data_IF_375133280908
#
_entry.id   IF_375133280908
#
_cell.length_a   1.000
_cell.length_b   1.000
_cell.length_c   1.000
_cell.angle_alpha   90.00
_cell.angle_beta   90.00
_cell.angle_gamma   90.00
#
_symmetry.space_group_name_H-M   'P 1'
#
loop_
_entity.id
_entity.type
_entity.pdbx_description
1 polymer ?
#
# COMPACT_ATOMS: atom_id res chain seq x y z
N UNK A 1 19.23 52.34 72.99
CA UNK A 1 18.50 50.59 73.13
C UNK A 1 18.31 49.67 71.85
N UNK A 2 18.67 48.40 71.76
CA UNK A 2 18.28 47.52 70.70
C UNK A 2 18.03 47.76 69.97
N UNK A 3 18.57 47.50 68.23
CA UNK A 3 18.19 47.60 67.06
C UNK A 3 18.28 46.08 67.35
N UNK A 4 17.26 45.36 66.36
CA UNK A 4 17.18 44.27 65.99
C UNK A 4 17.68 44.30 64.93
N UNK A 5 18.66 43.19 64.01
CA UNK A 5 19.44 42.96 62.72
C UNK A 5 17.69 41.50 62.37
N UNK A 6 17.08 41.97 61.24
CA UNK A 6 16.51 40.83 60.48
C UNK A 6 17.21 40.28 58.99
N UNK A 7 18.09 39.37 59.40
CA UNK A 7 18.65 38.79 58.22
C UNK A 7 17.67 38.41 56.96
N UNK A 8 17.97 38.81 56.00
CA UNK A 8 17.44 38.24 54.54
C UNK A 8 18.00 36.74 53.97
N UNK A 9 16.72 36.16 54.02
CA UNK A 9 17.31 34.58 53.46
C UNK A 9 17.02 34.46 52.17
N UNK A 10 18.19 34.96 50.66
CA UNK A 10 18.13 34.52 49.66
C UNK A 10 17.84 32.95 49.21
N UNK A 11 16.64 32.87 48.99
CA UNK A 11 16.53 31.77 48.08
C UNK A 11 17.30 31.49 46.80
N UNK A 12 18.16 30.49 46.55
CA UNK A 12 18.71 30.17 45.56
C UNK A 12 17.74 29.07 45.49
N UNK A 13 17.11 29.39 43.84
CA UNK A 13 16.50 28.96 42.47
C UNK A 13 17.69 27.87 42.55
N UNK A 14 17.15 26.80 42.51
CA UNK A 14 17.46 25.59 41.86
C UNK A 14 17.01 25.53 40.24
N UNK A 15 18.04 25.69 39.67
CA UNK A 15 18.37 24.87 38.15
C UNK A 15 17.92 24.02 38.25
N UNK A 16 16.21 23.67 37.57
CA UNK A 16 16.23 22.23 37.45
C UNK A 16 16.88 21.71 35.76
N UNK A 17 17.87 21.28 35.66
CA UNK A 17 17.93 20.79 34.38
C UNK A 17 17.07 19.68 34.41
N UNK A 18 16.66 20.25 33.14
CA UNK A 18 15.94 19.64 31.87
C UNK A 18 16.97 18.90 30.95
N UNK A 19 16.88 17.76 31.16
CA UNK A 19 17.91 16.56 30.35
C UNK A 19 17.96 15.40 30.89
N UNK A 20 16.51 14.83 31.33
CA UNK A 20 17.15 13.24 30.95
C UNK A 20 15.73 12.70 29.91
N UNK A 21 16.98 12.73 28.86
CA UNK A 21 16.14 12.03 27.68
C UNK A 21 16.22 10.60 27.89
N UNK A 22 15.43 10.05 28.74
CA UNK A 22 14.90 8.52 28.55
C UNK A 22 15.39 8.18 27.22
N UNK A 23 17.03 7.19 27.44
CA UNK A 23 17.04 6.48 26.62
C UNK A 23 16.42 5.63 26.74
N UNK A 24 14.91 5.28 26.54
CA UNK A 24 14.37 3.85 26.27
C UNK A 24 15.16 2.93 25.68
N UNK A 25 15.69 1.77 26.15
CA UNK A 25 16.73 0.29 25.48
C UNK A 25 15.63 0.61 24.34
N UNK A 26 16.32 0.00 23.03
CA UNK A 26 15.80 -0.38 22.27
C UNK A 26 14.86 -1.87 22.60
N UNK A 27 13.45 -1.86 22.39
CA UNK A 27 12.51 -2.65 22.80
C UNK A 27 12.75 -3.50 22.05
N UNK A 28 12.73 -5.36 22.56
CA UNK A 28 13.01 -5.76 21.14
C UNK A 28 12.13 -5.94 20.55
N UNK A 29 12.70 -6.04 19.23
CA UNK A 29 12.27 -5.66 18.07
C UNK A 29 12.01 -6.59 17.18
N UNK A 30 11.95 -7.81 18.10
CA UNK A 30 11.57 -9.05 17.22
C UNK A 30 9.86 -9.39 18.12
N UNK A 31 9.51 -8.31 19.08
CA UNK A 31 8.36 -9.02 19.43
C UNK A 31 7.49 -7.95 18.72
N UNK A 32 7.97 -6.60 17.89
CA UNK A 32 6.97 -5.69 17.25
C UNK A 32 6.60 -7.04 16.25
N UNK A 33 7.75 -7.31 15.44
CA UNK A 33 7.33 -8.47 13.86
C UNK A 33 6.86 -9.51 14.50
N UNK A 34 6.46 -10.29 15.42
CA UNK A 34 5.92 -11.11 16.35
C UNK A 34 4.36 -10.53 16.08
N UNK A 35 3.93 -8.96 16.40
CA UNK A 35 2.37 -8.52 16.37
C UNK A 35 2.45 -8.46 14.86
N UNK A 36 2.85 -7.95 14.32
CA UNK A 36 2.98 -7.84 13.18
C UNK A 36 2.56 -9.04 12.10
N UNK A 37 2.80 -10.43 12.16
CA UNK A 37 3.11 -11.15 11.48
C UNK A 37 1.58 -11.98 12.40
N UNK A 38 1.12 -11.72 13.44
CA UNK A 38 -0.18 -12.06 13.89
C UNK A 38 -1.45 -11.32 13.63
N UNK A 39 -1.60 -10.16 13.68
CA UNK A 39 -2.23 -8.85 13.30
C UNK A 39 -2.27 -9.81 11.12
N UNK A 40 -1.23 -9.43 10.87
CA UNK A 40 -1.57 -9.41 9.48
C UNK A 40 -2.39 -10.95 8.90
N UNK A 41 -1.78 -12.50 9.66
CA UNK A 41 -2.53 -13.28 9.80
C UNK A 41 -3.91 -13.16 9.90
N UNK A 42 -4.78 -12.89 11.21
CA UNK A 42 -5.73 -12.80 11.01
C UNK A 42 -6.53 -12.04 10.46
N UNK A 43 -6.08 -10.70 9.59
CA UNK A 43 -6.74 -9.89 8.80
C UNK A 43 -6.58 -10.79 7.64
N UNK A 44 -6.09 -12.04 7.48
CA UNK A 44 -6.31 -12.65 6.20
C UNK A 44 -6.82 -13.99 6.08
N UNK A 45 -7.94 -14.20 7.61
CA UNK A 45 -8.90 -14.84 8.10
C UNK A 45 -8.10 -16.72 8.48
N UNK A 46 -6.22 -16.04 8.82
CA UNK A 46 -6.33 -17.07 9.53
C UNK A 46 -7.05 -17.16 11.15
N UNK A 47 -6.88 -18.56 12.39
CA UNK A 47 -7.49 -18.45 13.06
C UNK A 47 -5.76 -18.59 13.76
N UNK A 48 -5.30 -17.28 14.71
CA UNK A 48 -3.77 -17.06 15.04
C UNK A 48 -4.09 -17.69 16.39
N UNK A 49 -4.81 -19.09 17.18
CA UNK A 49 -4.76 -19.79 17.96
C UNK A 49 -3.87 -21.03 17.21
N UNK A 50 -3.13 -21.77 18.82
CA UNK A 50 -2.39 -22.89 18.42
C UNK A 50 -3.36 -23.76 18.05
N UNK A 51 -3.55 -24.83 16.78
CA UNK A 51 -4.27 -25.86 16.59
C UNK A 51 -4.71 -26.76 17.55
N UNK A 52 -3.84 -27.03 19.10
CA UNK A 52 -4.42 -28.07 19.84
C UNK A 52 -5.48 -27.47 20.92
N UNK A 53 -5.72 -25.87 20.71
CA UNK A 53 -6.73 -25.04 21.72
C UNK A 53 -8.06 -25.64 21.64
N UNK A 54 -9.07 -25.54 22.27
CA UNK A 54 -10.08 -26.29 22.67
C UNK A 54 -11.29 -25.44 21.24
N UNK A 55 -10.94 -24.49 21.10
CA UNK A 55 -11.74 -23.58 19.61
C UNK A 55 -11.00 -24.33 18.53
N UNK A 56 -9.61 -24.80 18.33
CA UNK A 56 -9.48 -25.28 17.27
C UNK A 56 -8.50 -23.67 17.00
N UNK A 57 -7.37 -24.01 15.99
CA UNK A 57 -6.32 -22.69 15.34
C UNK A 57 -5.56 -23.13 14.11
N UNK A 58 -5.15 -22.33 13.96
CA UNK A 58 -3.62 -22.63 12.49
C UNK A 58 -2.59 -22.27 12.93
N UNK A 59 -2.25 -21.73 13.96
CA UNK A 59 -1.07 -20.95 14.54
C UNK A 59 0.05 -20.89 15.33
N UNK A 60 1.00 -21.62 15.29
CA UNK A 60 1.73 -21.82 16.23
C UNK A 60 2.85 -21.21 16.62
N UNK A 61 3.01 -20.71 17.79
CA UNK A 61 4.10 -19.24 17.84
C UNK A 61 5.20 -20.35 18.24
N UNK A 62 6.51 -19.31 18.47
CA UNK A 62 7.71 -19.84 18.75
C UNK A 62 7.74 -21.45 19.43
N UNK A 63 7.46 -21.21 20.91
CA UNK A 63 7.65 -22.14 21.86
C UNK A 63 6.24 -23.37 21.79
N UNK A 64 5.55 -22.88 20.85
CA UNK A 64 3.71 -23.82 21.04
C UNK A 64 4.31 -24.37 19.61
N UNK A 65 5.23 -24.14 18.69
CA UNK A 65 5.30 -25.49 17.75
C UNK A 65 6.22 -26.43 17.77
N UNK A 66 6.50 -26.46 19.22
CA UNK A 66 7.26 -28.04 19.76
C UNK A 66 6.31 -28.75 20.56
N UNK A 67 5.04 -28.14 20.73
CA UNK A 67 3.79 -28.78 21.03
C UNK A 67 3.24 -30.09 20.22
N UNK A 68 3.69 -29.85 19.27
CA UNK A 68 3.38 -30.90 18.11
C UNK A 68 4.47 -31.67 17.80
N UNK A 69 4.78 -33.34 18.49
CA UNK A 69 5.74 -34.10 18.52
C UNK A 69 6.42 -34.00 17.25
N UNK A 70 6.26 -34.37 15.56
CA UNK A 70 6.50 -34.44 14.41
C UNK A 70 7.61 -32.79 14.40
N UNK A 71 7.07 -31.75 14.51
CA UNK A 71 7.80 -30.29 14.71
C UNK A 71 8.85 -30.57 15.37
N UNK A 72 8.67 -30.91 16.60
CA UNK A 72 9.79 -30.46 17.53
C UNK A 72 10.69 -31.98 17.80
N UNK A 73 10.53 -33.06 17.04
CA UNK A 73 11.26 -34.40 16.52
C UNK A 73 12.45 -33.55 15.32
N UNK A 74 11.60 -33.01 14.64
CA UNK A 74 12.82 -32.07 13.10
C UNK A 74 13.60 -30.99 13.48
N UNK A 75 13.04 -29.80 14.74
CA UNK A 75 13.75 -28.94 15.07
C UNK A 75 14.22 -29.14 16.33
N UNK A 76 14.25 -29.96 17.29
CA UNK A 76 14.75 -29.93 18.55
C UNK A 76 14.55 -28.69 19.08
N UNK A 77 15.58 -28.10 19.77
CA UNK A 77 15.16 -26.68 20.28
C UNK A 77 15.21 -25.44 19.26
N UNK A 78 15.25 -25.76 17.60
CA UNK A 78 14.81 -24.62 17.33
C UNK A 78 13.58 -24.03 17.04
N UNK A 79 13.25 -22.98 16.40
CA UNK A 79 12.00 -22.28 17.10
C UNK A 79 11.55 -21.28 16.01
N UNK A 80 10.77 -21.19 15.18
CA UNK A 80 11.00 -20.28 14.15
C UNK A 80 9.46 -19.58 14.33
N UNK A 81 9.72 -18.41 14.16
CA UNK A 81 8.74 -17.39 14.61
C UNK A 81 7.27 -18.00 14.68
N UNK A 82 6.65 -18.29 13.48
CA UNK A 82 5.61 -19.12 13.84
C UNK A 82 5.42 -19.97 12.66
N UNK A 83 4.75 -20.73 12.95
CA UNK A 83 4.06 -22.12 12.14
C UNK A 83 2.87 -21.98 11.55
N UNK A 84 2.36 -21.97 10.47
CA UNK A 84 1.15 -21.99 10.16
C UNK A 84 0.92 -23.37 9.56
N UNK A 85 -0.75 -24.14 10.08
CA UNK A 85 -1.25 -25.12 9.44
C UNK A 85 -2.11 -25.14 8.56
N UNK A 86 -1.61 -25.39 7.04
CA UNK A 86 -2.42 -25.34 5.55
C UNK A 86 -3.20 -26.29 5.64
N UNK A 87 -2.66 -27.87 6.01
CA UNK A 87 -3.51 -28.79 6.32
C UNK A 87 -2.84 -29.50 7.25
N UNK A 88 -3.32 -30.94 7.61
CA UNK A 88 -2.75 -31.97 8.13
C UNK A 88 -1.79 -32.45 7.94
N UNK A 89 -1.00 -31.96 6.67
CA UNK A 89 0.47 -32.66 6.30
C UNK A 89 1.02 -31.59 5.94
N UNK A 90 0.61 -29.95 5.54
CA UNK A 90 1.41 -28.90 4.65
C UNK A 90 1.38 -28.19 5.63
N UNK A 91 2.93 -27.19 6.00
CA UNK A 91 2.77 -26.29 6.59
C UNK A 91 3.29 -24.96 6.03
N UNK A 92 3.40 -24.08 6.96
CA UNK A 92 3.91 -23.04 6.34
C UNK A 92 4.88 -22.37 7.40
N UNK A 93 6.05 -21.98 7.20
CA UNK A 93 7.01 -21.18 8.07
C UNK A 93 7.00 -19.76 7.97
N UNK A 94 7.14 -19.18 8.84
CA UNK A 94 7.36 -17.79 8.86
C UNK A 94 8.41 -17.10 9.57
N UNK A 95 9.42 -16.78 9.01
CA UNK A 95 10.21 -16.62 9.97
C UNK A 95 10.90 -14.77 10.42
N UNK A 96 10.95 -13.95 11.30
CA UNK A 96 10.85 -12.83 11.11
C UNK A 96 12.09 -12.00 11.74
N UNK A 97 13.11 -10.61 11.39
CA UNK A 97 13.92 -10.04 11.64
C UNK A 97 13.58 -8.47 11.72
N UNK A 98 14.48 -8.21 12.98
CA UNK A 98 13.96 -6.50 13.01
C UNK A 98 14.10 -5.43 12.32
N UNK A 99 15.54 -5.88 11.44
CA UNK A 99 15.61 -4.83 10.46
C UNK A 99 15.29 -5.42 8.91
N UNK A 100 14.88 -4.27 7.99
CA UNK A 100 14.50 -4.83 6.72
C UNK A 100 15.77 -5.53 5.68
N UNK A 101 16.92 -4.71 5.93
CA UNK A 101 17.98 -5.36 5.77
C UNK A 101 18.34 -6.86 5.54
N UNK A 102 17.07 -7.32 6.73
CA UNK A 102 17.35 -9.00 7.24
C UNK A 102 16.91 -9.77 6.67
N UNK A 103 15.99 -9.13 5.38
CA UNK A 103 14.84 -10.16 5.12
C UNK A 103 15.19 -11.33 4.23
N UNK A 104 16.59 -10.95 3.99
CA UNK A 104 17.15 -12.92 2.88
C UNK A 104 17.95 -13.37 4.03
N UNK A 105 18.24 -12.75 5.85
CA UNK A 105 17.85 -13.70 6.31
C UNK A 105 17.25 -14.37 6.29
N UNK A 106 16.34 -13.72 7.09
CA UNK A 106 15.04 -14.10 7.58
C UNK A 106 14.18 -15.55 6.77
N UNK A 107 14.58 -15.36 5.21
CA UNK A 107 13.95 -16.31 4.21
C UNK A 107 15.18 -17.54 3.97
N UNK A 108 16.05 -17.51 4.09
CA UNK A 108 17.28 -18.40 4.54
C UNK A 108 17.16 -18.93 5.84
N UNK A 109 17.40 -18.78 7.06
CA UNK A 109 16.71 -19.44 8.51
C UNK A 109 15.10 -20.06 7.82
N UNK A 110 14.34 -19.66 7.66
CA UNK A 110 12.83 -19.97 7.28
C UNK A 110 13.40 -21.40 6.46
N UNK A 111 14.07 -21.37 5.39
CA UNK A 111 14.16 -22.61 4.85
C UNK A 111 15.06 -23.28 4.75
N UNK A 112 16.11 -22.99 5.36
CA UNK A 112 17.70 -23.91 5.87
C UNK A 112 17.65 -24.72 7.26
N UNK A 113 16.94 -23.50 8.26
CA UNK A 113 17.00 -23.97 9.50
C UNK A 113 15.24 -24.72 10.08
N UNK A 114 14.45 -24.29 9.27
CA UNK A 114 13.07 -24.94 9.53
C UNK A 114 12.59 -26.12 8.62
N UNK A 115 12.16 -25.40 7.40
CA UNK A 115 11.41 -26.16 6.60
C UNK A 115 11.89 -27.21 6.12
N UNK A 116 13.27 -27.39 5.92
CA UNK A 116 14.08 -28.35 5.06
C UNK A 116 14.09 -29.78 6.35
N UNK A 117 14.67 -29.17 7.54
CA UNK A 117 14.30 -30.35 8.23
C UNK A 117 13.09 -30.74 8.65
N UNK A 118 12.24 -30.01 8.79
CA UNK A 118 10.77 -30.46 9.00
C UNK A 118 10.51 -31.15 7.48
N UNK A 119 10.40 -30.83 6.28
CA UNK A 119 10.02 -31.67 5.03
C UNK A 119 10.73 -32.68 4.92
N UNK A 120 12.36 -33.25 4.92
CA UNK A 120 13.15 -34.20 5.37
C UNK A 120 12.93 -35.16 6.40
N UNK A 121 12.05 -34.72 7.60
CA UNK A 121 11.03 -35.65 8.55
C UNK A 121 10.45 -36.28 8.02
N UNK A 122 9.81 -36.45 6.71
CA UNK A 122 9.24 -37.42 5.87
C UNK A 122 7.95 -37.49 6.64
N UNK A 123 7.09 -36.87 7.52
CA UNK A 123 5.58 -37.30 7.71
C UNK A 123 4.80 -35.91 7.31
N UNK A 124 5.67 -34.64 7.24
CA UNK A 124 4.98 -33.29 7.01
C UNK A 124 5.71 -32.79 5.96
N UNK A 125 5.31 -31.89 4.98
CA UNK A 125 6.00 -30.86 3.92
C UNK A 125 5.50 -29.46 4.75
N UNK A 126 6.40 -28.81 4.09
CA UNK A 126 6.61 -27.13 3.95
C UNK A 126 6.68 -26.18 2.80
N UNK A 127 5.39 -26.45 2.44
CA UNK A 127 5.40 -25.98 1.09
C UNK A 127 5.29 -24.77 0.81
N UNK A 128 5.11 -24.36 1.65
CA UNK A 128 5.48 -22.40 2.29
C UNK A 128 6.63 -21.59 2.62
N UNK A 129 7.40 -20.84 2.55
CA UNK A 129 8.27 -20.23 3.68
C UNK A 129 7.42 -18.29 3.43
N UNK A 130 7.81 -17.92 4.45
CA UNK A 130 8.11 -16.24 4.21
C UNK A 130 9.31 -15.54 5.33
N UNK A 131 9.52 -14.83 4.54
CA UNK A 131 10.56 -13.81 5.49
C UNK A 131 9.46 -12.55 5.83
N UNK A 132 9.78 -12.10 7.24
CA UNK A 132 9.33 -10.62 7.19
C UNK A 132 10.47 -9.97 7.93
N UNK A 133 10.67 -8.92 7.28
CA UNK A 133 11.71 -8.03 8.16
C UNK A 133 11.48 -6.60 8.20
N UNK A 134 11.62 -6.34 9.31
CA UNK A 134 11.42 -4.57 9.71
C UNK A 134 10.67 -3.98 10.92
N UNK A 135 10.66 -3.33 11.56
CA UNK A 135 10.03 -2.80 13.05
C UNK A 135 8.67 -1.70 12.48
N UNK A 136 7.81 -1.47 13.43
CA UNK A 136 7.02 -0.13 13.47
C UNK A 136 7.25 0.77 12.87
N UNK A 137 8.60 1.41 13.35
CA UNK A 137 8.89 2.70 12.86
C UNK A 137 9.53 2.51 11.59
N UNK A 138 10.08 1.75 10.88
CA UNK A 138 10.07 1.97 9.01
C UNK A 138 9.52 0.81 8.22
N UNK A 139 8.09 0.12 9.04
CA UNK A 139 7.39 -1.15 8.47
C UNK A 139 8.30 -1.93 8.28
N UNK A 140 7.27 -3.02 7.72
CA UNK A 140 8.00 -4.21 7.00
C UNK A 140 7.46 -4.45 5.97
N UNK A 141 8.82 -5.70 5.44
CA UNK A 141 8.66 -5.89 4.15
C UNK A 141 8.52 -7.49 4.64
N UNK A 142 7.70 -7.81 2.96
CA UNK A 142 7.38 -9.49 3.61
C UNK A 142 7.52 -10.60 2.25
N UNK A 143 7.83 -11.13 1.82
CA UNK A 143 8.42 -12.22 0.86
C UNK A 143 8.27 -13.31 1.11
N UNK A 144 7.18 -14.24 0.62
CA UNK A 144 6.64 -15.64 0.28
C UNK A 144 7.51 -16.46 -0.81
N UNK A 145 7.86 -17.70 -0.41
CA UNK A 145 8.26 -18.84 -1.53
C UNK A 145 7.40 -19.72 -1.37
N UNK A 146 6.94 -20.21 -2.77
CA UNK A 146 6.24 -21.86 -2.84
C UNK A 146 7.81 -23.10 -3.28
N UNK A 147 7.16 -23.89 -2.83
CA UNK A 147 8.21 -24.90 -2.65
C UNK A 147 7.78 -25.63 -4.05
N UNK A 148 8.54 -25.39 -5.38
CA UNK A 148 8.41 -26.21 -6.93
C UNK A 148 9.48 -26.72 -7.05
N UNK A 149 9.48 -28.21 -7.31
CA UNK A 149 10.44 -28.87 -8.15
C UNK A 149 11.65 -28.71 -7.11
N UNK A 150 11.16 -28.97 -6.33
CA UNK A 150 12.68 -29.29 -4.70
C UNK A 150 13.43 -27.47 -4.90
N UNK A 151 12.94 -26.31 -4.84
CA UNK A 151 13.40 -25.07 -4.82
C UNK A 151 11.98 -23.76 -4.21
N UNK A 152 12.71 -23.21 -3.75
CA UNK A 152 11.77 -22.17 -2.57
C UNK A 152 11.50 -21.26 -4.13
N UNK A 153 10.44 -21.16 -4.89
CA UNK A 153 10.41 -20.30 -6.07
C UNK A 153 9.76 -18.70 -5.32
N UNK A 154 9.64 -17.40 -5.83
CA UNK A 154 9.31 -16.21 -5.31
C UNK A 154 7.76 -16.34 -5.43
N UNK A 155 6.41 -16.44 -4.70
CA UNK A 155 5.31 -16.04 -4.44
C UNK A 155 5.04 -14.57 -5.54
N UNK A 156 4.52 -14.80 -6.39
CA UNK A 156 4.13 -14.02 -7.56
C UNK A 156 2.62 -13.39 -7.58
N UNK A 157 2.68 -11.97 -7.58
CA UNK A 157 0.98 -11.78 -7.88
C UNK A 157 0.95 -10.63 -9.42
N UNK A 158 0.51 -11.21 -10.24
CA UNK A 158 0.62 -10.49 -11.96
C UNK A 158 2.16 -10.01 -11.82
N UNK A 159 2.36 -11.53 -11.89
CA UNK A 159 4.43 -11.26 -12.51
C UNK A 159 5.14 -9.82 -11.20
N UNK A 160 4.52 -10.14 -10.21
CA UNK A 160 5.41 -8.77 -9.35
C UNK A 160 5.06 -9.54 -7.81
N UNK A 161 6.10 -9.79 -7.33
CA UNK A 161 6.54 -10.88 -6.14
C UNK A 161 5.58 -9.92 -4.40
N UNK A 162 4.98 -10.81 -4.37
CA UNK A 162 3.90 -10.24 -3.25
C UNK A 162 4.67 -10.03 -1.87
N UNK A 163 4.09 -8.86 -1.21
CA UNK A 163 4.34 -7.68 -0.37
C UNK A 163 3.68 -7.82 0.90
N UNK A 164 3.07 -9.15 0.96
CA UNK A 164 2.38 -9.15 2.60
C UNK A 164 2.54 -10.55 2.80
N UNK A 165 1.85 -11.13 3.56
CA UNK A 165 1.40 -12.15 4.09
C UNK A 165 0.02 -12.52 3.11
N UNK A 166 -0.24 -14.25 2.61
CA UNK A 166 -1.42 -14.16 2.05
C UNK A 166 -2.60 -14.63 3.00
N UNK A 167 -3.78 -14.53 2.43
CA UNK A 167 -4.90 -15.55 3.13
C UNK A 167 -4.98 -16.57 2.89
N UNK A 168 -6.35 -17.65 3.52
CA UNK A 168 -6.08 -19.03 3.61
C UNK A 168 -6.15 -19.64 1.97
N UNK A 169 -7.35 -19.03 1.62
CA UNK A 169 -7.68 -19.67 0.29
C UNK A 169 -7.07 -19.68 -0.99
N UNK A 170 -6.11 -18.27 -0.72
CA UNK A 170 -5.04 -18.02 -1.60
C UNK A 170 -3.29 -19.25 -1.37
N UNK A 171 -3.31 -19.56 -0.10
CA UNK A 171 -2.13 -20.12 0.13
C UNK A 171 -2.84 -22.12 -0.41
N UNK A 172 -3.86 -22.31 0.49
CA UNK A 172 -4.63 -23.63 -0.16
C UNK A 172 -4.69 -23.49 -1.68
N UNK A 173 -4.86 -22.73 -2.89
CA UNK A 173 -4.84 -22.43 -4.25
C UNK A 173 -3.27 -22.50 -4.49
N UNK A 174 -2.18 -22.13 -4.33
CA UNK A 174 -1.14 -22.01 -4.22
C UNK A 174 -0.11 -23.27 -3.80
N UNK A 175 -0.90 -24.26 -2.94
CA UNK A 175 -0.45 -25.77 -2.75
C UNK A 175 -0.65 -26.68 -3.34
N UNK A 176 -1.98 -26.21 -3.70
CA UNK A 176 -3.09 -27.62 -4.48
C UNK A 176 -2.59 -27.49 -5.72
N UNK A 177 -2.24 -26.03 -6.55
CA UNK A 177 -1.61 -26.04 -8.20
C UNK A 177 -0.20 -26.29 -8.23
N UNK A 178 0.72 -26.35 -7.32
CA UNK A 178 2.26 -26.39 -7.22
C UNK A 178 2.47 -24.69 -8.19
N UNK A 179 1.76 -23.76 -8.67
CA UNK A 179 1.99 -22.61 -9.16
C UNK A 179 2.27 -21.24 -8.39
N UNK A 180 3.40 -20.84 -8.45
CA UNK A 180 3.73 -19.61 -7.65
C UNK A 180 3.16 -18.41 -7.67
N UNK A 181 2.71 -18.20 -8.98
CA UNK A 181 2.11 -17.30 -9.67
C UNK A 181 0.58 -17.64 -9.96
N UNK A 182 0.32 -16.29 -9.06
CA UNK A 182 -1.11 -15.76 -8.79
C UNK A 182 -1.82 -14.71 -10.16
N UNK A 183 -2.56 -15.10 -10.94
CA UNK A 183 -2.91 -14.56 -12.26
C UNK A 183 -3.99 -13.30 -11.79
N UNK A 184 -4.77 -13.79 -10.84
CA UNK A 184 -6.11 -12.69 -10.73
C UNK A 184 -6.17 -12.86 -9.35
N UNK A 185 -5.61 -11.86 -8.51
CA UNK A 185 -5.66 -11.02 -7.08
C UNK A 185 -7.39 -10.49 -7.43
N UNK A 186 -8.22 -11.09 -6.91
CA UNK A 186 -9.64 -10.60 -6.62
C UNK A 186 -9.65 -9.96 -5.20
N UNK A 187 -9.26 -8.63 -4.92
CA UNK A 187 -9.63 -7.46 -3.73
C UNK A 187 -11.11 -7.44 -3.44
N UNK A 188 -11.62 -8.01 -2.33
CA UNK A 188 -13.17 -7.52 -1.74
C UNK A 188 -12.89 -5.95 -1.40
N UNK A 189 -14.25 -5.29 -2.16
CA UNK A 189 -14.14 -3.83 -1.93
C UNK A 189 -14.15 -3.72 -0.29
N UNK A 190 -14.99 -4.11 0.11
CA UNK A 190 -14.93 -3.96 1.72
C UNK A 190 -13.58 -3.70 1.87
N UNK A 191 -12.65 -4.46 1.72
CA UNK A 191 -11.11 -4.49 1.94
C UNK A 191 -10.78 -3.42 1.81
N UNK A 192 -10.70 -2.78 0.86
CA UNK A 192 -10.39 -1.48 0.04
C UNK A 192 -11.07 -0.56 1.01
N UNK A 193 -12.03 -0.53 1.79
CA UNK A 193 -12.88 0.17 2.53
C UNK A 193 -12.50 0.76 3.77
N UNK A 194 -11.89 -0.63 4.20
CA UNK A 194 -11.31 -0.40 5.70
C UNK A 194 -10.08 0.16 5.51
N UNK A 195 -9.27 -0.14 4.63
CA UNK A 195 -7.90 0.29 4.42
C UNK A 195 -7.77 1.74 4.13
N UNK A 196 -9.24 2.10 2.85
CA UNK A 196 -8.86 3.65 3.15
C UNK A 196 -9.55 4.23 4.03
N UNK A 197 -10.16 3.77 4.99
CA UNK A 197 -10.75 4.58 6.44
C UNK A 197 -9.45 4.53 7.39
N UNK A 198 -8.35 3.45 7.29
CA UNK A 198 -7.57 3.63 8.08
C UNK A 198 -6.47 4.48 7.65
N UNK A 199 -6.43 4.28 6.34
CA UNK A 199 -5.07 5.21 6.17
C UNK A 199 -5.30 6.76 6.28
N UNK A 200 -6.60 7.58 5.93
CA UNK A 200 -7.78 8.50 6.33
C UNK A 200 -6.77 8.56 7.69
N UNK A 201 -7.30 7.98 8.61
CA UNK A 201 -7.59 7.96 10.21
C UNK A 201 -5.60 8.15 10.43
N UNK A 202 -4.68 7.72 9.81
CA UNK A 202 -3.58 7.26 9.95
C UNK A 202 -2.80 8.88 9.81
N UNK A 203 -3.26 9.25 8.11
CA UNK A 203 -2.98 10.43 8.22
C UNK A 203 -3.14 11.84 8.85
N UNK A 204 -4.09 11.67 9.26
CA UNK A 204 -5.31 12.56 10.35
C UNK A 204 -4.01 12.74 11.61
N UNK A 205 -3.75 11.36 12.28
CA UNK A 205 -2.70 11.49 13.59
C UNK A 205 -1.77 11.68 13.16
N UNK A 206 -0.87 12.15 11.84
CA UNK A 206 0.15 12.68 11.17
C UNK A 206 -0.04 14.22 10.67
N UNK A 207 -0.83 14.73 11.62
CA UNK A 207 -1.15 16.10 11.21
C UNK A 207 -1.30 16.66 9.69
N UNK A 208 -1.67 15.75 8.47
CA UNK A 208 -1.97 15.79 7.11
C UNK A 208 -3.25 16.13 7.27
N UNK A 209 -3.45 17.36 6.94
CA UNK A 209 -4.68 18.64 6.38
C UNK A 209 -5.70 17.96 5.69
N UNK A 210 -6.85 18.07 6.22
CA UNK A 210 -7.73 17.09 5.08
C UNK A 210 -7.92 17.20 3.31
N UNK A 211 -7.22 18.58 3.09
CA UNK A 211 -7.54 19.08 2.02
C UNK A 211 -6.26 18.83 1.51
N UNK A 212 -5.07 18.27 2.29
CA UNK A 212 -3.62 17.47 1.23
C UNK A 212 -4.00 16.18 1.45
N UNK A 213 -4.72 15.73 1.98
CA UNK A 213 -4.46 13.74 2.12
C UNK A 213 -4.50 13.46 0.87
N UNK A 214 -5.42 13.89 0.01
CA UNK A 214 -5.95 13.63 -1.66
C UNK A 214 -4.28 13.28 -2.66
N UNK A 215 -3.89 14.51 -2.16
CA UNK A 215 -2.61 14.74 -2.89
C UNK A 215 -1.59 14.18 -2.07
N UNK A 216 -1.26 13.70 -1.13
CA UNK A 216 -0.36 12.80 -0.27
C UNK A 216 -0.55 11.06 -0.78
N UNK A 217 -2.26 11.13 -0.97
CA UNK A 217 -2.51 9.44 -1.39
C UNK A 217 -2.11 9.47 -2.70
N UNK A 218 -2.12 10.40 -3.66
CA UNK A 218 -1.47 10.28 -5.27
C UNK A 218 -0.07 9.97 -5.23
N UNK A 219 0.50 11.37 -4.29
CA UNK A 219 1.99 11.14 -4.47
C UNK A 219 2.35 9.87 -3.90
N UNK A 220 1.82 8.60 -2.87
CA UNK A 220 2.37 8.09 -2.79
C UNK A 220 1.99 6.82 -3.19
N UNK A 221 0.95 6.55 -3.69
CA UNK A 221 0.51 5.58 -5.42
C UNK A 221 1.67 6.19 -6.43
N UNK A 222 1.96 7.34 -6.58
CA UNK A 222 2.71 7.63 -7.46
C UNK A 222 4.23 6.47 -7.99
N UNK A 223 4.42 7.27 -6.45
CA UNK A 223 5.62 6.89 -5.84
C UNK A 223 5.67 5.36 -5.83
N UNK A 224 4.82 4.13 -5.58
CA UNK A 224 4.92 3.21 -5.55
C UNK A 224 4.86 2.44 -6.86
N UNK A 225 4.70 3.04 -8.04
CA UNK A 225 4.63 2.22 -9.40
C UNK A 225 6.13 2.66 -9.67
N UNK A 226 6.80 2.71 -9.29
CA UNK A 226 8.39 2.56 -9.36
C UNK A 226 8.89 1.66 -8.33
N UNK A 227 9.69 0.82 -9.30
CA UNK A 227 9.66 -0.99 -8.80
C UNK A 227 10.23 -1.01 -7.13
N UNK A 228 10.89 -0.40 -6.61
CA UNK A 228 11.72 -0.30 -5.35
C UNK A 228 10.81 0.42 -4.39
N UNK A 229 10.26 1.27 -4.31
CA UNK A 229 9.24 1.99 -3.21
C UNK A 229 10.23 2.86 -2.68
N UNK A 230 9.78 3.83 -2.13
CA UNK A 230 10.30 4.87 -1.00
C UNK A 230 11.44 4.29 -0.69
N UNK A 231 12.37 4.83 0.02
CA UNK A 231 13.03 4.70 1.72
C UNK A 231 12.47 5.24 2.61
N UNK A 232 12.36 4.60 3.44
CA UNK A 232 11.31 4.72 4.88
C UNK A 232 12.29 4.74 5.55
N UNK A 233 13.53 4.42 5.38
CA UNK A 233 14.27 4.38 6.30
C UNK A 233 15.20 5.89 7.18
N UNK A 234 15.28 6.65 5.26
CA UNK A 234 15.72 7.95 5.23
C UNK A 234 14.92 9.09 6.64
N UNK A 235 15.42 10.01 7.30
CA UNK A 235 14.66 11.12 7.40
C UNK A 235 13.31 11.55 6.43
N UNK A 236 12.87 12.45 7.33
CA UNK A 236 11.50 12.99 6.52
C UNK A 236 11.53 13.80 5.41
N UNK A 237 12.51 14.48 5.37
CA UNK A 237 13.04 15.82 4.49
C UNK A 237 13.63 14.77 3.14
N UNK A 238 14.38 13.72 3.15
CA UNK A 238 14.93 12.61 2.32
C UNK A 238 13.74 11.67 1.74
N UNK A 239 13.23 11.38 2.92
CA UNK A 239 11.96 10.73 2.53
C UNK A 239 10.98 10.85 0.98
N UNK A 240 10.27 12.47 1.87
CA UNK A 240 9.96 13.65 1.05
C UNK A 240 10.25 13.80 -0.16
N UNK A 241 11.44 13.89 -0.47
CA UNK A 241 12.62 14.04 -1.58
C UNK A 241 12.67 12.97 -2.49
N UNK A 242 12.29 11.53 -2.31
CA UNK A 242 12.43 10.79 -2.89
C UNK A 242 11.34 10.51 -3.54
N UNK A 243 9.88 10.44 -2.32
CA UNK A 243 8.14 10.22 -3.32
C UNK A 243 8.39 11.20 -4.15
N UNK A 244 8.79 12.68 -4.08
CA UNK A 244 8.39 13.63 -5.13
C UNK A 244 9.19 13.38 -6.14
N UNK A 245 10.54 12.80 -6.41
CA UNK A 245 11.03 12.73 -7.38
C UNK A 245 10.71 11.13 -8.01
N UNK A 246 10.42 10.25 -7.52
CA UNK A 246 9.39 9.21 -7.87
C UNK A 246 8.28 9.65 -8.70
N UNK A 247 7.19 10.63 -7.64
CA UNK A 247 6.40 11.25 -8.72
C UNK A 247 6.17 11.67 -10.30
N UNK A 248 7.11 12.48 -9.72
CA UNK A 248 7.86 13.18 -10.99
C UNK A 248 8.65 12.61 -12.16
N UNK A 249 9.22 11.16 -11.46
CA UNK A 249 9.02 10.65 -13.29
C UNK A 249 8.36 9.97 -13.79
N UNK A 250 7.10 9.05 -12.72
CA UNK A 250 6.34 8.66 -13.21
C UNK A 250 5.22 9.78 -14.24
N UNK A 251 4.87 10.84 -13.34
CA UNK A 251 4.31 11.97 -14.37
C UNK A 251 5.20 12.66 -16.05
N UNK A 252 6.53 12.51 -15.58
CA UNK A 252 7.07 12.83 -16.76
C UNK A 252 6.63 11.59 -17.90
N UNK A 253 6.79 10.51 -17.40
CA UNK A 253 7.03 9.49 -18.29
C UNK A 253 5.55 8.75 -18.74
N UNK A 254 4.61 9.54 -18.21
CA UNK A 254 3.14 9.58 -18.40
C UNK A 254 2.94 11.55 -19.65
N UNK A 255 3.88 11.77 -19.63
CA UNK A 255 4.01 13.49 -20.90
C UNK A 255 2.86 14.47 -19.83
N UNK A 256 2.83 14.47 -18.40
CA UNK A 256 2.16 15.08 -17.15
C UNK A 256 2.97 15.90 -16.39
N UNK A 257 4.17 16.37 -16.53
CA UNK A 257 5.04 16.66 -15.77
C UNK A 257 4.89 17.99 -15.49
N UNK A 258 4.13 19.27 -15.97
CA UNK A 258 3.32 20.11 -15.78
C UNK A 258 2.56 20.07 -14.66
N UNK A 259 2.01 18.84 -14.03
CA UNK A 259 0.84 18.38 -12.73
C UNK A 259 1.76 18.07 -11.46
N UNK A 260 3.00 17.79 -11.27
CA UNK A 260 3.96 17.39 -10.47
C UNK A 260 3.71 18.29 -9.31
N UNK A 261 3.78 20.13 -9.21
CA UNK A 261 3.53 21.21 -8.15
C UNK A 261 2.32 20.50 -7.32
N UNK A 262 1.44 20.16 -7.88
CA UNK A 262 0.13 19.88 -7.58
C UNK A 262 0.30 18.48 -6.82
N UNK A 263 0.62 17.71 -7.23
CA UNK A 263 1.03 16.51 -6.53
C UNK A 263 2.23 16.16 -5.59
N UNK A 264 2.96 16.59 -5.90
CA UNK A 264 4.15 16.53 -4.39
C UNK A 264 3.77 16.66 -3.12
N UNK A 265 4.31 16.44 -2.53
CA UNK A 265 4.26 16.46 -0.65
C UNK A 265 5.29 17.70 -0.26
N UNK A 266 4.66 18.05 0.88
CA UNK A 266 5.71 19.32 1.27
C UNK A 266 5.78 18.79 2.63
N UNK A 267 6.74 18.73 3.15
CA UNK A 267 6.89 18.87 4.69
C UNK A 267 6.43 19.66 5.82
N UNK A 268 5.86 19.42 6.86
CA UNK A 268 4.83 20.37 7.55
C UNK A 268 5.81 21.20 8.37
N UNK A 269 5.33 22.11 8.28
CA UNK A 269 6.00 23.39 8.89
C UNK A 269 6.93 23.71 10.38
N UNK A 270 6.23 23.22 11.07
CA UNK A 270 6.47 22.73 12.41
C UNK A 270 7.27 21.40 12.64
N UNK A 271 8.76 21.26 13.05
CA UNK A 271 9.01 20.31 13.31
C UNK A 271 8.86 19.27 13.91
N UNK A 272 8.16 19.84 15.46
CA UNK A 272 7.53 19.08 16.10
C UNK A 272 6.57 18.31 15.42
N UNK A 273 6.39 18.06 14.47
CA UNK A 273 5.20 17.64 13.48
C UNK A 273 6.23 16.36 12.98
N UNK A 274 6.86 16.33 12.61
CA UNK A 274 8.14 15.59 11.51
C UNK A 274 7.94 14.30 11.93
N UNK A 275 7.95 13.76 13.33
CA UNK A 275 7.91 12.27 13.51
C UNK A 275 6.63 11.46 13.29
N UNK A 276 5.98 12.51 14.02
CA UNK A 276 4.04 11.46 13.64
C UNK A 276 3.99 11.83 12.26
N UNK A 277 4.43 12.69 11.34
CA UNK A 277 4.10 12.79 9.89
C UNK A 277 4.96 11.66 8.72
N UNK A 278 6.46 11.68 9.71
CA UNK A 278 6.59 10.65 8.77
C UNK A 278 6.63 9.12 9.53
N UNK A 279 5.81 8.93 10.46
CA UNK A 279 5.27 7.35 11.10
C UNK A 279 3.78 7.24 10.16
N UNK A 280 3.18 8.43 9.54
CA UNK A 280 1.99 8.20 9.15
C UNK A 280 2.20 7.64 7.07
N UNK A 281 2.98 8.61 7.11
CA UNK A 281 3.56 8.02 5.41
C UNK A 281 4.04 6.49 5.90
N UNK A 282 5.26 6.35 6.47
CA UNK A 282 5.64 5.11 6.43
C UNK A 282 4.38 4.30 6.72
N UNK A 283 3.47 3.73 8.15
CA UNK A 283 1.80 2.97 8.04
C UNK A 283 1.10 3.45 6.69
N UNK A 284 1.03 4.19 5.92
CA UNK A 284 0.34 4.06 4.81
C UNK A 284 1.09 3.30 3.64
N UNK A 285 2.46 3.47 3.44
CA UNK A 285 2.80 2.72 2.60
C UNK A 285 2.94 1.55 3.11
N UNK A 286 3.11 0.89 4.22
CA UNK A 286 2.69 -0.06 4.52
C UNK A 286 1.21 -1.45 4.45
N UNK A 287 0.51 -0.07 4.48
CA UNK A 287 -1.15 -0.45 4.39
C UNK A 287 -1.18 -0.97 2.73
N UNK A 288 -0.58 0.02 2.15
CA UNK A 288 -0.53 -0.26 0.46
C UNK A 288 0.15 -1.42 -0.06
N UNK A 289 1.23 -1.50 0.58
CA UNK A 289 2.08 -2.67 0.45
C UNK A 289 1.10 -3.65 0.92
N UNK A 290 0.48 -3.66 1.94
CA UNK A 290 -0.22 -5.28 2.25
C UNK A 290 -1.42 -5.79 1.77
N UNK A 291 -1.98 -4.54 0.96
CA UNK A 291 -2.77 -4.74 -0.63
C UNK A 291 -2.06 -5.41 -1.38
N UNK A 292 -1.31 -5.32 -1.61
CA UNK A 292 -0.47 -5.93 -2.69
C UNK A 292 -0.58 -4.87 -4.31
N UNK A 293 -0.48 -3.83 -3.79
CA UNK A 293 -1.18 -2.57 -4.66
C UNK A 293 0.26 -2.21 -5.75
N UNK A 294 0.90 -2.71 -5.35
CA UNK A 294 2.13 -2.51 -6.86
C UNK A 294 1.84 -4.53 -7.61
N UNK A 295 1.14 -5.17 -7.49
CA UNK A 295 0.76 -6.22 -7.98
C UNK A 295 -0.40 -5.90 -8.72
N UNK A 296 -1.39 -4.93 -7.84
CA UNK A 296 -2.57 -4.90 -8.74
C UNK A 296 -2.15 -3.86 -9.95
N UNK A 297 -1.21 -3.58 -10.19
CA UNK A 297 -0.89 -2.62 -11.70
C UNK A 297 -0.81 -3.61 -13.01
N UNK A 298 -0.44 -4.72 -12.59
CA UNK A 298 -0.32 -5.74 -14.09
C UNK A 298 -1.44 -6.13 -14.55
N UNK A 299 -2.33 -6.49 -13.24
CA UNK A 299 -3.00 -7.70 -13.44
C UNK A 299 -4.56 -6.75 -14.58
N UNK A 300 -4.84 -5.60 -15.75
CA UNK A 300 -6.22 -5.33 -15.99
C UNK A 300 -7.23 -4.80 -15.31
N UNK A 301 -7.37 -5.32 -13.89
CA UNK A 301 -7.66 -5.16 -13.24
C UNK A 301 -7.89 -3.68 -12.63
N UNK A 302 -9.08 -2.84 -12.38
CA UNK A 302 -8.77 -1.71 -11.97
C UNK A 302 -8.95 -1.83 -10.09
N UNK A 303 -7.59 -1.90 -9.55
CA UNK A 303 -7.58 -2.17 -8.41
C UNK A 303 -7.33 -0.63 -7.79
N UNK A 304 -5.86 -0.71 -8.38
CA UNK A 304 -5.53 1.14 -7.64
C UNK A 304 -6.25 2.19 -8.01
N UNK A 305 -6.90 2.32 -9.00
CA UNK A 305 -7.94 3.32 -9.34
C UNK A 305 -9.20 3.48 -8.17
N UNK A 306 -9.91 1.89 -7.96
CA UNK A 306 -10.75 1.62 -6.99
C UNK A 306 -10.41 2.30 -5.96
N UNK A 307 -9.39 1.69 -5.29
CA UNK A 307 -9.03 2.16 -3.96
C UNK A 307 -8.92 3.62 -4.04
N UNK A 308 -7.71 4.06 -4.91
CA UNK A 308 -8.02 6.13 -5.02
C UNK A 308 -9.22 6.33 -5.18
N UNK A 309 -10.44 5.83 -5.67
CA UNK A 309 -12.17 6.61 -5.61
C UNK A 309 -12.19 6.10 -4.40
N UNK A 310 -12.48 5.40 -3.93
CA UNK A 310 -12.75 4.73 -2.54
C UNK A 310 -12.16 5.61 -1.46
N UNK A 311 -10.76 6.24 -1.81
CA UNK A 311 -9.96 7.11 -0.70
C UNK A 311 -10.40 8.36 -0.89
N UNK A 312 -10.93 8.62 -2.10
CA UNK A 312 -11.47 10.12 -2.34
C UNK A 312 -12.49 10.62 -2.09
N UNK A 313 -13.81 9.63 -1.66
CA UNK A 313 -14.97 9.46 -1.77
C UNK A 313 -14.99 9.53 0.20
N UNK A 314 -14.19 8.42 0.36
CA UNK A 314 -14.07 8.66 2.21
C UNK A 314 -13.04 9.17 3.07
N UNK A 315 -12.32 8.92 2.50
CA UNK A 315 -10.91 9.67 2.86
C UNK A 315 -10.74 10.70 2.47
N UNK A 316 -11.33 11.39 1.98
CA UNK A 316 -11.08 13.07 1.77
C UNK A 316 -12.70 14.05 1.56
N UNK A 317 -12.49 15.17 2.44
CA UNK A 317 -13.60 15.91 2.86
C UNK A 317 -14.05 16.74 0.94
N UNK A 318 -14.32 16.07 0.27
CA UNK A 318 -14.76 16.41 -0.96
C UNK A 318 -15.64 17.40 -1.19
N UNK A 319 -16.38 17.85 -0.39
CA UNK A 319 -17.41 18.71 -0.10
C UNK A 319 -16.76 20.13 0.61
N UNK A 320 -15.51 20.04 1.32
CA UNK A 320 -14.78 21.01 1.63
C UNK A 320 -14.00 21.86 0.61
N UNK A 321 -13.37 20.98 -0.68
CA UNK A 321 -12.70 21.47 -1.69
C UNK A 321 -13.65 21.94 -2.64
N UNK A 322 -14.86 22.03 -2.53
CA UNK A 322 -15.86 22.02 -3.61
C UNK A 322 -15.98 21.08 -4.34
N UNK A 323 -15.48 19.66 -4.34
CA UNK A 323 -15.35 18.36 -5.09
C UNK A 323 -16.69 17.84 -4.63
N UNK A 324 -17.45 17.85 -5.67
CA UNK A 324 -19.09 16.87 -5.79
C UNK A 324 -18.66 15.88 -6.30
N UNK A 325 -18.38 14.88 -5.82
CA UNK A 325 -18.15 13.71 -7.11
C UNK A 325 -19.53 12.54 -7.12
N UNK A 326 -19.42 12.45 -8.66
CA UNK A 326 -20.75 12.45 -8.85
C UNK A 326 -20.95 10.38 -8.42
N UNK A 327 -21.97 10.05 -8.13
CA UNK A 327 -22.08 8.62 -7.69
C UNK A 327 -21.68 7.48 -8.48
N UNK A 328 -21.16 6.70 -8.77
CA UNK A 328 -20.59 5.30 -9.37
C UNK A 328 -21.23 4.95 -10.22
N UNK A 329 -22.33 4.66 -9.32
CA UNK A 329 -24.01 4.24 -10.51
C UNK A 329 -24.56 4.71 -11.19
N UNK A 330 -23.98 6.50 -11.20
CA UNK A 330 -24.92 7.27 -11.67
C UNK A 330 -23.66 7.71 -13.17
N UNK A 331 -22.77 7.90 -12.85
CA UNK A 331 -21.37 7.32 -13.97
C UNK A 331 -21.85 6.26 -15.07
N UNK A 332 -22.19 5.07 -14.51
CA UNK A 332 -22.24 3.74 -14.66
C UNK A 332 -23.30 3.55 -15.61
N UNK A 333 -25.07 3.74 -15.09
CA UNK A 333 -25.84 4.06 -15.47
C UNK A 333 -25.92 4.83 -16.90
N UNK A 334 -25.17 6.34 -16.46
CA UNK A 334 -25.16 6.98 -17.83
C UNK A 334 -24.50 6.28 -19.47
N UNK A 335 -23.41 5.76 -19.10
CA UNK A 335 -22.22 5.43 -19.96
C UNK A 335 -22.71 4.02 -20.54
N UNK A 336 -23.91 3.50 -19.37
CA UNK A 336 -24.00 2.03 -20.34
C UNK A 336 -25.75 2.51 -21.02
N UNK A 337 -26.55 3.26 -20.74
CA UNK A 337 -27.45 3.79 -21.12
C UNK A 337 -27.50 4.48 -22.67
N UNK A 338 -26.28 4.90 -22.99
CA UNK A 338 -26.05 5.90 -23.90
C UNK A 338 -25.15 4.42 -25.24
N UNK A 339 -24.58 3.69 -24.57
CA UNK A 339 -24.18 2.12 -25.47
C UNK A 339 -22.46 2.98 -25.75
N UNK A 340 -21.57 3.48 -25.06
CA UNK A 340 -20.52 3.68 -25.00
C UNK A 340 -19.69 2.77 -25.73
N UNK A 341 -19.57 2.79 -27.12
CA UNK A 341 -18.15 2.17 -27.71
C UNK A 341 -16.74 2.49 -27.95
N UNK A 342 -16.23 1.83 -28.47
CA UNK A 342 -14.98 2.02 -28.59
C UNK A 342 -14.16 3.06 -29.76
N UNK A 343 -15.43 3.49 -30.51
CA UNK A 343 -15.29 4.42 -31.70
C UNK A 343 -15.99 5.47 -31.11
N UNK A 344 -16.77 5.51 -30.79
CA UNK A 344 -17.46 6.86 -29.72
C UNK A 344 -16.53 8.39 -29.22
N UNK A 345 -16.51 9.01 -29.32
CA UNK A 345 -15.95 10.28 -28.50
C UNK A 345 -16.90 10.52 -27.85
N UNK A 346 -15.93 10.52 -26.55
CA UNK A 346 -16.28 10.77 -25.47
C UNK A 346 -15.40 12.32 -24.83
N UNK A 347 -15.92 13.12 -24.40
CA UNK A 347 -16.06 14.62 -23.73
C UNK A 347 -16.47 14.72 -22.84
N UNK A 348 -16.04 14.95 -21.34
CA UNK A 348 -16.73 15.60 -20.13
C UNK A 348 -16.00 17.21 -19.83
N UNK A 349 -16.56 18.10 -20.27
CA UNK A 349 -16.45 19.85 -19.98
C UNK A 349 -15.86 19.92 -18.57
N UNK A 350 -16.50 19.12 -17.58
CA UNK A 350 -16.23 19.91 -16.37
C UNK A 350 -15.96 18.31 -15.15
N UNK A 351 -14.82 17.42 -15.56
CA UNK A 351 -14.76 16.22 -15.46
C UNK A 351 -14.18 15.97 -14.10
N UNK A 352 -14.02 16.97 -13.18
CA UNK A 352 -13.72 17.16 -11.71
C UNK A 352 -12.37 15.98 -11.95
N UNK A 353 -12.77 14.71 -10.92
CA UNK A 353 -11.82 13.67 -10.69
C UNK A 353 -12.13 12.89 -11.79
N UNK A 354 -12.65 13.00 -12.75
CA UNK A 354 -12.67 12.08 -13.98
C UNK A 354 -13.20 10.80 -13.61
N UNK A 355 -14.86 10.87 -13.15
CA UNK A 355 -15.53 10.00 -13.00
C UNK A 355 -16.52 9.40 -14.46
N UNK A 356 -16.77 10.52 -14.85
CA UNK A 356 -17.48 9.68 -16.19
C UNK A 356 -16.15 9.40 -17.26
N UNK A 357 -15.37 9.84 -17.58
CA UNK A 357 -14.35 9.47 -18.06
C UNK A 357 -13.57 7.82 -17.64
N UNK A 358 -13.60 7.71 -16.20
CA UNK A 358 -13.09 6.26 -16.26
C UNK A 358 -14.58 4.83 -16.35
N UNK A 359 -16.32 5.87 -15.75
CA UNK A 359 -16.63 4.87 -16.44
C UNK A 359 -17.12 4.43 -17.91
N UNK A 360 -16.69 5.65 -18.75
CA UNK A 360 -16.88 5.22 -20.23
C UNK A 360 -15.31 4.48 -20.71
N UNK A 361 -14.19 4.42 -19.61
CA UNK A 361 -12.70 3.89 -20.17
C UNK A 361 -13.21 2.33 -19.34
N UNK A 362 -14.10 1.94 -18.69
CA UNK A 362 -14.00 0.78 -17.67
C UNK A 362 -15.04 0.00 -18.83
N UNK A 363 -16.22 0.49 -19.18
CA UNK A 363 -17.29 0.14 -19.97
C UNK A 363 -16.48 -0.54 -21.42
N UNK A 364 -16.08 0.66 -22.02
CA UNK A 364 -15.42 -0.25 -23.22
C UNK A 364 -14.25 -1.08 -23.15
N UNK A 365 -13.63 -1.08 -21.80
CA UNK A 365 -12.42 -1.93 -21.62
C UNK A 365 -13.17 -3.82 -21.28
N UNK A 366 -14.27 -3.56 -20.92
CA UNK A 366 -15.11 -4.77 -20.58
C UNK A 366 -15.31 -5.90 -22.09
N UNK A 367 -15.75 -5.31 -23.00
CA UNK A 367 -15.37 -6.00 -24.05
C UNK A 367 -14.71 -5.52 -25.17
N UNK A 368 -13.80 -5.16 -25.78
CA UNK A 368 -13.34 -4.58 -26.41
C UNK A 368 -11.69 -4.81 -26.38
N UNK A 369 -11.22 -4.93 -27.39
CA UNK A 369 -9.66 -5.27 -27.98
C UNK A 369 -9.15 -4.75 -27.56
N UNK A 370 -7.61 -5.27 -26.67
CA UNK A 370 -6.50 -4.56 -26.73
C UNK A 370 -6.49 -2.81 -27.23
N UNK A 371 -6.18 -3.30 -28.88
CA UNK A 371 -5.85 -2.71 -29.62
C UNK A 371 -7.21 -1.63 -29.69
N UNK A 372 -8.33 -1.75 -29.46
CA UNK A 372 -9.67 -1.15 -29.50
C UNK A 372 -9.34 -0.04 -28.10
N UNK A 373 -9.01 -0.57 -27.45
CA UNK A 373 -8.56 -0.30 -26.04
C UNK A 373 -7.69 1.07 -26.18
N UNK A 374 -6.77 0.68 -26.78
CA UNK A 374 -5.25 1.78 -26.69
C UNK A 374 -5.91 2.92 -28.02
N UNK A 375 -6.53 2.41 -28.60
CA UNK A 375 -6.85 3.66 -29.57
C UNK A 375 -8.34 4.67 -28.99
N UNK A 376 -9.19 4.08 -28.51
CA UNK A 376 -9.97 4.72 -27.42
C UNK A 376 -9.65 5.62 -26.43
N UNK A 377 -8.30 5.11 -25.41
CA UNK A 377 -8.08 6.08 -24.53
C UNK A 377 -6.99 7.04 -25.34
N UNK A 378 -6.37 6.93 -26.74
CA UNK A 378 -5.52 7.88 -27.25
C UNK A 378 -6.32 9.18 -28.23
N UNK A 379 -7.39 8.50 -28.42
CA UNK A 379 -8.01 9.60 -29.38
C UNK A 379 -9.29 9.91 -29.39
N UNK A 380 -10.30 9.07 -28.25
CA UNK A 380 -11.36 9.09 -27.75
C UNK A 380 -11.95 9.40 -26.73
N UNK A 381 -11.19 9.87 -25.90
CA UNK A 381 -11.54 10.04 -24.47
C UNK A 381 -10.84 11.28 -23.72
N UNK A 382 -11.54 12.42 -23.54
CA UNK A 382 -11.43 13.92 -23.64
C UNK A 382 -12.02 14.30 -22.16
N UNK A 383 -10.89 15.16 -21.12
CA UNK A 383 -11.21 15.59 -19.80
C UNK A 383 -10.78 16.95 -20.35
N UNK A 384 -11.42 18.28 -19.36
CA UNK A 384 -10.99 19.57 -19.13
C UNK A 384 -11.55 20.25 -17.71
N UNK A 385 -10.90 19.93 -16.75
CA UNK A 385 -11.10 20.43 -15.69
C UNK A 385 -10.57 22.02 -15.60
N UNK A 386 -11.44 22.66 -14.81
CA UNK A 386 -11.03 24.02 -14.45
C UNK A 386 -9.17 23.81 -13.24
N UNK A 387 -9.84 23.63 -12.36
CA UNK A 387 -9.12 23.55 -11.15
C UNK A 387 -7.57 22.67 -11.10
N UNK A 388 -6.52 23.30 -11.24
CA UNK A 388 -5.35 22.74 -11.56
C UNK A 388 -5.04 21.27 -10.41
N UNK A 389 -5.43 21.47 -9.12
CA UNK A 389 -5.36 20.59 -8.55
C UNK A 389 -6.28 19.56 -8.85
N UNK A 390 -7.41 19.91 -9.10
CA UNK A 390 -8.49 18.76 -9.33
C UNK A 390 -8.14 17.84 -10.46
N UNK A 391 -7.40 18.54 -11.62
CA UNK A 391 -6.94 17.88 -12.89
C UNK A 391 -5.95 16.80 -13.17
N UNK A 392 -5.12 17.43 -11.97
CA UNK A 392 -3.92 16.53 -11.50
C UNK A 392 -4.56 15.41 -10.87
N UNK A 393 -5.50 15.24 -9.98
CA UNK A 393 -6.29 14.12 -9.31
C UNK A 393 -7.16 13.18 -10.28
N UNK A 394 -7.65 13.87 -11.30
CA UNK A 394 -8.52 13.25 -12.63
C UNK A 394 -7.17 12.29 -13.22
N UNK A 395 -6.05 12.84 -13.75
CA UNK A 395 -4.99 12.53 -14.45
C UNK A 395 -4.15 11.22 -13.92
N UNK A 396 -4.00 11.91 -12.22
CA UNK A 396 -3.68 10.26 -11.65
C UNK A 396 -4.64 9.08 -11.24
N UNK A 397 -6.20 9.30 -11.26
CA UNK A 397 -7.03 8.66 -11.80
C UNK A 397 -6.84 7.48 -12.47
N UNK A 398 -6.81 8.53 -13.37
CA UNK A 398 -6.29 7.82 -15.17
C UNK A 398 -5.08 6.69 -15.34
N UNK A 399 -4.01 7.68 -14.78
CA UNK A 399 -2.93 7.10 -14.69
C UNK A 399 -2.81 5.51 -13.65
N UNK A 400 -3.76 5.23 -12.96
CA UNK A 400 -3.47 4.15 -11.94
C UNK A 400 -4.71 3.23 -13.01
N UNK A 401 -5.14 3.43 -13.98
CA UNK A 401 -6.19 3.07 -14.87
C UNK A 401 -5.48 2.26 -16.22
N UNK A 402 -3.84 2.43 -16.27
CA UNK A 402 -3.45 2.37 -17.21
C UNK A 402 -3.38 3.12 -18.81
N UNK A 403 -4.34 4.53 -18.52
CA UNK A 403 -4.33 5.81 -19.58
C UNK A 403 -3.58 6.49 -18.96
N UNK A 404 -2.49 6.36 -19.48
CA UNK A 404 -1.06 7.50 -18.58
C UNK A 404 -0.93 8.92 -19.84
N UNK A 405 -1.09 8.17 -20.52
CA UNK A 405 -1.43 10.03 -21.39
C UNK A 405 -2.56 10.18 -21.67
N UNK A 406 -3.46 10.01 -21.08
CA UNK A 406 -4.75 10.97 -21.04
C UNK A 406 -4.77 11.92 -21.16
N UNK A 407 -5.97 12.38 -22.10
CA UNK A 407 -6.44 13.96 -23.06
C UNK A 407 -7.21 14.56 -21.82
N UNK A 408 -6.62 14.74 -20.56
CA UNK A 408 -7.19 15.89 -19.60
C UNK A 408 -6.38 16.87 -19.43
N UNK A 409 -7.17 17.85 -19.91
CA UNK A 409 -6.41 19.21 -20.18
C UNK A 409 -6.76 20.36 -18.51
N UNK A 410 -6.36 21.03 -18.22
CA UNK A 410 -6.24 22.38 -17.18
C UNK A 410 -7.17 23.68 -18.31
N UNK A 411 -8.33 23.22 -18.18
CA UNK A 411 -9.02 24.44 -18.74
C UNK A 411 -10.59 24.74 -18.54
N UNK A 412 -10.69 26.06 -18.85
CA UNK A 412 -11.86 26.72 -18.41
C UNK A 412 -12.86 26.11 -19.86
N UNK A 413 -14.01 25.47 -19.81
CA UNK A 413 -14.61 25.13 -20.83
C UNK A 413 -15.44 26.20 -21.38
N UNK A 414 -15.83 27.08 -20.88
CA UNK A 414 -16.24 28.46 -21.35
C UNK A 414 -15.46 29.26 -22.17
N UNK A 415 -13.89 28.81 -22.27
CA UNK A 415 -13.10 29.53 -22.70
C UNK A 415 -13.08 28.86 -24.31
N UNK A 416 -11.97 29.55 -24.87
CA UNK A 416 -12.00 29.77 -26.78
C UNK A 416 -11.14 28.41 -26.49
N UNK A 417 -10.52 27.68 -25.52
CA UNK A 417 -9.25 26.68 -25.78
C UNK A 417 -9.88 25.19 -26.52
N UNK A 418 -11.62 24.95 -26.53
CA UNK A 418 -12.01 23.89 -27.11
C UNK A 418 -11.10 23.37 -28.28
N UNK A 419 -10.90 24.53 -29.28
CA UNK A 419 -9.74 24.28 -30.37
C UNK A 419 -8.33 23.94 -30.03
N UNK A 420 -7.89 24.44 -29.11
CA UNK A 420 -6.90 24.53 -28.87
C UNK A 420 -6.33 22.89 -28.13
N UNK A 421 -6.93 22.40 -27.48
CA UNK A 421 -6.81 21.22 -26.53
C UNK A 421 -7.46 20.21 -27.43
N UNK A 422 -8.02 20.37 -28.54
CA UNK A 422 -8.46 18.87 -29.39
C UNK A 422 -7.11 19.05 -30.38
N UNK A 423 -6.36 19.96 -30.73
CA UNK A 423 -5.06 20.60 -31.87
C UNK A 423 -3.49 20.09 -31.37
N UNK A 424 -3.69 20.17 -29.84
CA UNK A 424 -2.56 20.36 -28.82
C UNK A 424 -2.27 18.77 -28.90
N UNK A 425 -3.88 17.84 -28.66
CA UNK A 425 -3.34 16.41 -28.33
C UNK A 425 -3.23 15.91 -29.59
N UNK A 426 -3.49 16.41 -30.29
CA UNK A 426 -2.90 15.47 -31.95
C UNK A 426 -1.32 15.86 -32.28
N UNK A 427 -0.66 17.28 -31.94
CA UNK A 427 0.29 17.52 -32.45
C UNK A 427 1.39 16.90 -31.62
N UNK A 428 0.90 16.18 -30.86
CA UNK A 428 2.72 15.21 -30.09
C UNK A 428 2.53 13.71 -30.48
N UNK A 429 2.15 13.45 -31.73
CA UNK A 429 1.60 12.49 -31.73
C UNK A 429 2.79 12.04 -33.00
#
# INVERSE_FOLDING_TARGET
MKAAKKRGRQKRGRNIAVAAIIKTKPVDTEVEAYGFIRDQLRERGWNVRPPESPSGGDVWTQNQCLAHPEIKRCLGTMRPENIVRVSEKALWVIEAKSGRSALRQALREAEDDYAWPITNGGLLTVPLISGVAGNDATGYEVRTRLLVNGKYEPVTINSREATSLLDRKTVQALVASGNPNIADLVIDETVFLRAAESVNKTLHLGSINKNDRARVMAALLLALLDGSGPDVEAELPVLIGDINSRTGDILRKHWKKEFHPFVKIEPPTNPENHVKYKAALVRTIQVLNNLNIKSAMNSGADVLGKFYEVFLKYGNGAKEIGIVLTPRHITRFAVETLGVGPKDIVLDPACGTGGFLVAAFDHVRKYASVAKIEAFKKHNLFGMEQESYVAALAIVNMIFRGDGKNNIVEANCFSKFLRQATVEGHASA
#
